data_IF_440290165069
#
_entry.id   IF_440290165069
#
_cell.length_a   1.000
_cell.length_b   1.000
_cell.length_c   1.000
_cell.angle_alpha   90.00
_cell.angle_beta   90.00
_cell.angle_gamma   90.00
#
_symmetry.space_group_name_H-M   'P 1'
#
loop_
_entity.id
_entity.type
_entity.pdbx_description
1 polymer ?
#
# COMPACT_ATOMS: atom_id res chain seq x y z
N UNK A 1 -9.12 -28.97 8.61
CA UNK A 1 -9.45 -28.28 8.04
C UNK A 1 -9.28 -27.90 6.69
N UNK A 2 -10.94 -27.60 5.43
CA UNK A 2 -10.15 -27.20 4.34
C UNK A 2 -9.43 -25.38 4.40
N UNK A 3 -8.41 -25.48 3.40
CA UNK A 3 -7.67 -24.47 3.32
C UNK A 3 -8.10 -23.20 3.30
N UNK A 4 -9.01 -22.83 2.33
CA UNK A 4 -9.99 -21.82 1.83
C UNK A 4 -11.06 -21.28 3.05
N UNK A 5 -11.61 -21.92 4.51
CA UNK A 5 -11.95 -22.01 5.13
C UNK A 5 -11.35 -20.63 6.18
N UNK A 6 -9.73 -21.56 6.60
CA UNK A 6 -9.01 -20.85 7.20
C UNK A 6 -8.43 -19.18 6.51
N UNK A 7 -8.40 -19.61 5.18
CA UNK A 7 -7.92 -17.89 4.79
C UNK A 7 -9.03 -17.02 4.88
N UNK A 8 -9.78 -17.15 4.65
CA UNK A 8 -11.08 -16.72 4.74
C UNK A 8 -11.44 -15.92 6.19
N UNK A 9 -11.54 -16.76 6.78
CA UNK A 9 -11.32 -16.07 8.22
C UNK A 9 -9.94 -15.06 8.69
N UNK A 10 -8.97 -15.75 8.65
CA UNK A 10 -7.66 -14.77 8.70
C UNK A 10 -7.60 -13.79 7.75
N UNK A 11 -8.40 -13.61 6.32
CA UNK A 11 -8.21 -12.52 5.56
C UNK A 11 -9.66 -11.39 6.44
N UNK A 12 -10.60 -12.18 7.09
CA UNK A 12 -11.42 -10.97 8.28
C UNK A 12 -10.81 -10.66 8.99
N UNK A 13 -10.11 -11.49 10.00
CA UNK A 13 -9.60 -11.00 11.07
C UNK A 13 -8.26 -10.07 10.59
N UNK A 14 -7.76 -10.42 10.15
CA UNK A 14 -6.35 -9.35 9.09
C UNK A 14 -7.33 -8.14 9.34
N UNK A 15 -8.24 -8.08 8.28
CA UNK A 15 -9.44 -6.77 7.93
C UNK A 15 -9.80 -5.81 8.93
N UNK A 16 -9.90 -6.67 9.92
CA UNK A 16 -10.20 -6.30 10.92
C UNK A 16 -9.96 -5.92 12.27
N UNK A 17 -8.35 -5.86 12.10
CA UNK A 17 -6.99 -5.28 13.37
C UNK A 17 -6.75 -6.83 14.02
N UNK A 18 -8.19 -7.37 13.90
CA UNK A 18 -7.84 -9.11 14.79
C UNK A 18 -6.52 -9.43 14.77
N UNK A 19 -6.10 -10.04 16.06
CA UNK A 19 -4.79 -11.37 15.90
C UNK A 19 -4.88 -12.36 14.26
N UNK A 20 -3.76 -12.07 13.56
CA UNK A 20 -3.33 -12.80 12.33
C UNK A 20 -2.40 -13.54 12.60
N UNK A 21 -2.34 -15.15 13.05
CA UNK A 21 -1.24 -15.90 13.24
C UNK A 21 -1.61 -16.55 12.11
N UNK A 22 -1.07 -16.49 10.57
CA UNK A 22 -1.02 -17.33 9.45
C UNK A 22 -0.10 -18.44 9.59
N UNK A 23 -0.77 -20.03 9.52
CA UNK A 23 0.17 -21.43 9.57
C UNK A 23 0.88 -21.32 8.62
N UNK A 24 1.92 -20.18 8.41
CA UNK A 24 2.73 -20.19 6.93
C UNK A 24 3.72 -21.14 6.73
N UNK A 25 3.75 -22.50 8.19
CA UNK A 25 4.21 -23.95 7.82
C UNK A 25 3.96 -24.90 6.61
N UNK A 26 2.09 -24.62 6.75
CA UNK A 26 1.34 -25.40 6.66
C UNK A 26 0.69 -25.01 4.80
N UNK A 27 0.21 -23.87 4.99
CA UNK A 27 -0.42 -23.41 3.94
C UNK A 27 0.07 -21.72 3.51
N UNK A 28 1.02 -22.08 3.64
CA UNK A 28 1.88 -20.42 2.48
C UNK A 28 1.58 -20.09 1.88
N UNK A 29 1.89 -21.23 0.42
CA UNK A 29 1.41 -20.89 -0.92
C UNK A 29 0.42 -20.88 -1.13
N UNK A 30 -0.69 -20.98 -0.25
CA UNK A 30 -2.43 -20.96 -0.51
C UNK A 30 -2.51 -19.38 0.00
N UNK A 31 -2.11 -18.82 0.78
CA UNK A 31 -2.32 -17.37 1.50
C UNK A 31 -1.45 -16.35 -0.02
N UNK A 32 -0.45 -16.92 -0.19
CA UNK A 32 0.30 -16.04 -1.52
C UNK A 32 -0.85 -16.42 -2.88
N UNK A 33 -1.55 -17.42 -3.19
CA UNK A 33 -1.91 -17.75 -4.02
C UNK A 33 -3.38 -16.72 -4.12
N UNK A 34 -4.01 -16.70 -3.29
CA UNK A 34 -5.57 -16.32 -2.66
C UNK A 34 -4.56 -14.64 -2.42
N UNK A 35 -3.81 -14.09 -1.84
CA UNK A 35 -3.78 -12.62 -2.28
C UNK A 35 -3.08 -12.09 -3.47
N UNK A 36 -2.69 -12.69 -4.47
CA UNK A 36 -2.23 -12.04 -5.71
C UNK A 36 -3.48 -12.66 -6.11
N UNK A 37 -4.16 -13.37 -6.34
CA UNK A 37 -5.48 -13.46 -6.85
C UNK A 37 -6.38 -12.34 -6.18
N UNK A 38 -6.16 -12.14 -5.32
CA UNK A 38 -7.60 -10.73 -5.29
C UNK A 38 -6.62 -9.08 -5.55
N UNK A 39 -5.33 -9.44 -5.41
CA UNK A 39 -4.49 -8.06 -5.97
C UNK A 39 -4.91 -8.40 -7.65
N UNK A 40 -4.42 -9.47 -8.42
CA UNK A 40 -4.84 -9.28 -9.85
C UNK A 40 -6.59 -9.62 -10.13
N UNK A 41 -7.84 -9.22 -9.59
CA UNK A 41 -8.74 -9.27 -9.94
C UNK A 41 -9.06 -7.76 -9.55
N UNK A 42 -8.42 -6.75 -8.60
CA UNK A 42 -8.60 -5.57 -8.35
C UNK A 42 -7.63 -4.47 -9.72
N UNK A 43 -6.55 -5.22 -10.44
CA UNK A 43 -5.93 -4.55 -11.41
C UNK A 43 -6.85 -4.71 -12.78
N UNK A 44 -7.64 -5.95 -12.52
CA UNK A 44 -8.46 -6.40 -13.85
C UNK A 44 -9.71 -5.29 -13.58
N UNK A 45 -9.99 -5.44 -12.73
CA UNK A 45 -11.00 -4.68 -12.05
C UNK A 45 -10.96 -2.65 -12.23
N UNK A 46 -9.44 -2.37 -12.49
CA UNK A 46 -9.58 -0.46 -12.44
C UNK A 46 -9.41 -0.54 -13.69
N UNK A 47 -9.33 -1.45 -14.99
CA UNK A 47 -9.28 -0.61 -15.82
C UNK A 47 -10.04 -1.92 -17.35
N UNK A 48 -11.04 -2.38 -16.56
CA UNK A 48 -12.49 -3.22 -17.15
C UNK A 48 -12.98 -2.42 -18.35
N UNK A 49 -13.49 -1.32 -17.86
CA UNK A 49 -14.01 -0.13 -18.65
C UNK A 49 -13.50 1.24 -19.20
N UNK A 50 -12.03 0.65 -18.89
CA UNK A 50 -11.08 1.70 -20.05
C UNK A 50 -11.06 1.65 -21.20
N UNK A 51 -11.40 1.96 -22.36
CA UNK A 51 -11.19 1.85 -23.58
C UNK A 51 -9.85 2.25 -23.96
N UNK A 52 -9.04 2.52 -23.31
CA UNK A 52 -7.30 3.19 -23.72
C UNK A 52 -6.30 3.13 -23.19
N UNK A 53 -6.62 1.60 -22.01
CA UNK A 53 -5.78 0.69 -21.47
C UNK A 53 -5.01 -0.58 -22.18
N UNK A 54 -3.70 -0.54 -21.75
CA UNK A 54 -3.04 -1.44 -22.53
C UNK A 54 -3.58 -2.95 -22.07
N UNK A 55 -2.70 -3.88 -22.92
CA UNK A 55 -3.35 -4.96 -22.98
C UNK A 55 -2.56 -5.59 -21.72
N UNK A 56 -1.80 -5.76 -20.88
CA UNK A 56 -1.10 -5.96 -19.59
C UNK A 56 -1.86 -5.24 -17.91
N UNK A 57 -2.45 -4.17 -19.30
CA UNK A 57 -3.12 -3.40 -17.82
C UNK A 57 -4.72 -3.79 -17.76
N UNK A 58 -5.49 -4.07 -18.68
CA UNK A 58 -6.79 -4.98 -18.53
C UNK A 58 -6.49 -6.47 -17.99
N UNK A 59 -5.32 -7.10 -18.60
CA UNK A 59 -4.69 -8.57 -17.77
C UNK A 59 -4.75 -8.29 -16.16
N UNK A 60 -4.39 -7.19 -15.88
CA UNK A 60 -4.51 -7.33 -14.29
C UNK A 60 -3.00 -7.49 -13.42
N UNK A 61 -2.03 -7.57 -14.56
CA UNK A 61 -0.56 -7.37 -14.53
C UNK A 61 0.08 -7.11 -13.51
N UNK A 62 -0.17 -5.13 -14.00
CA UNK A 62 0.35 -4.25 -13.02
C UNK A 62 0.13 -4.33 -11.63
N UNK A 63 -1.11 -4.58 -11.05
CA UNK A 63 -1.21 -5.06 -9.77
C UNK A 63 -0.76 -5.96 -9.10
N UNK A 64 0.02 -7.32 -9.64
CA UNK A 64 0.29 -8.09 -9.32
C UNK A 64 2.06 -7.82 -9.46
N UNK A 65 2.95 -7.19 -10.40
CA UNK A 65 3.87 -6.63 -10.07
C UNK A 65 4.17 -5.92 -9.34
N UNK A 66 3.43 -4.93 -8.84
CA UNK A 66 2.94 -4.02 -7.85
C UNK A 66 3.10 -4.54 -6.37
N UNK A 67 2.83 -5.74 -6.14
CA UNK A 67 2.81 -6.33 -4.78
C UNK A 67 4.30 -6.89 -4.79
N UNK A 68 5.12 -7.40 -5.62
CA UNK A 68 6.24 -8.14 -6.02
C UNK A 68 7.21 -6.60 -5.67
N UNK A 69 7.10 -5.77 -6.40
CA UNK A 69 7.81 -4.57 -6.10
C UNK A 69 7.49 -3.98 -4.63
N UNK A 70 6.84 -3.61 -4.48
CA UNK A 70 6.40 -3.00 -2.71
C UNK A 70 7.12 -3.39 -1.95
N UNK A 71 6.95 -5.49 -2.11
CA UNK A 71 7.05 -6.43 -1.29
C UNK A 71 8.57 -6.08 -0.68
N UNK A 72 9.33 -5.99 -2.07
CA UNK A 72 11.06 -6.24 -2.41
C UNK A 72 11.18 -4.63 -1.36
N UNK A 73 10.63 -3.70 -2.11
CA UNK A 73 11.16 -2.29 -1.61
C UNK A 73 11.01 -1.98 0.28
N UNK A 74 10.10 -2.90 0.68
CA UNK A 74 9.75 -2.78 2.11
C UNK A 74 10.88 -3.76 2.63
N UNK A 75 10.70 -5.11 2.30
CA UNK A 75 11.78 -5.95 2.34
C UNK A 75 13.32 -5.29 2.92
N UNK A 76 13.88 -4.52 2.03
CA UNK A 76 15.09 -4.37 1.23
C UNK A 76 15.38 -3.10 2.44
N UNK A 77 14.25 -2.22 2.66
CA UNK A 77 14.25 -1.08 3.29
C UNK A 77 14.09 -1.68 4.98
N UNK A 78 13.64 -2.36 5.76
CA UNK A 78 13.22 -2.57 6.76
C UNK A 78 14.45 -3.88 7.36
N UNK A 79 15.21 -4.08 6.30
CA UNK A 79 16.34 -5.47 6.74
C UNK A 79 17.06 -4.52 7.54
N UNK A 80 17.77 -3.95 7.56
CA UNK A 80 19.09 -3.32 8.13
C UNK A 80 18.52 -2.99 9.35
N UNK A 81 16.98 -2.69 9.75
CA UNK A 81 16.85 -2.75 11.00
C UNK A 81 16.48 -4.51 11.83
N UNK A 82 16.79 -5.57 11.39
CA UNK A 82 17.04 -6.70 11.46
C UNK A 82 15.70 -7.01 12.54
N UNK A 83 14.50 -6.97 11.61
CA UNK A 83 13.26 -7.33 12.27
C UNK A 83 13.41 -9.09 12.65
N UNK A 84 12.37 -9.46 13.39
CA UNK A 84 12.25 -10.69 14.06
C UNK A 84 11.50 -11.61 12.61
N UNK A 85 11.98 -13.04 13.16
CA UNK A 85 10.81 -13.39 11.99
C UNK A 85 10.86 -12.58 10.34
N UNK A 86 11.63 -12.59 9.92
CA UNK A 86 11.69 -11.29 8.62
C UNK A 86 11.94 -11.77 7.44
N UNK A 87 11.25 -12.73 6.46
CA UNK A 87 11.53 -13.22 5.05
C UNK A 87 10.76 -12.34 4.16
N UNK A 88 10.73 -12.46 2.94
CA UNK A 88 10.83 -11.98 1.76
C UNK A 88 9.28 -12.82 1.80
N UNK A 89 8.68 -14.04 1.66
CA UNK A 89 8.04 -14.88 1.96
C UNK A 89 6.84 -14.08 2.68
N UNK A 90 6.95 -14.22 4.01
CA UNK A 90 6.16 -13.37 5.12
C UNK A 90 6.00 -12.08 4.40
N UNK A 91 7.10 -10.90 4.14
CA UNK A 91 6.39 -9.19 3.78
C UNK A 91 5.40 -10.21 2.53
N UNK A 92 5.82 -10.70 1.43
CA UNK A 92 4.72 -11.09 0.10
C UNK A 92 3.25 -11.23 0.01
N UNK A 93 3.30 -12.80 0.94
CA UNK A 93 2.31 -12.68 1.66
C UNK A 93 1.12 -11.27 2.64
N UNK A 94 1.60 -10.69 3.38
CA UNK A 94 1.07 -9.10 3.94
C UNK A 94 0.83 -8.69 3.12
N UNK A 95 1.33 -8.22 2.20
CA UNK A 95 1.49 -7.19 1.04
C UNK A 95 0.42 -7.67 0.09
N UNK A 96 0.32 -9.03 -0.72
CA UNK A 96 -0.98 -9.94 -1.12
C UNK A 96 -2.34 -9.66 -0.61
N UNK A 97 -2.35 -10.28 0.77
CA UNK A 97 -3.53 -10.06 1.33
C UNK A 97 -4.34 -8.93 2.10
N UNK A 98 -2.92 -8.02 1.77
CA UNK A 98 -4.06 -6.64 2.14
C UNK A 98 -4.28 -6.03 0.46
N UNK A 99 -4.37 -6.38 -0.59
CA UNK A 99 -4.56 -6.40 -1.53
C UNK A 99 -6.65 -6.06 -1.77
N UNK A 100 -6.87 -7.13 -0.98
CA UNK A 100 -8.61 -7.23 -1.05
C UNK A 100 -9.25 -5.81 -1.04
N UNK A 101 -9.08 -4.91 -0.21
CA UNK A 101 -9.59 -3.54 -0.51
C UNK A 101 -9.32 -2.67 -1.34
N UNK A 102 -8.48 -2.94 -2.02
CA UNK A 102 -8.18 -2.43 -3.65
C UNK A 102 -9.23 -2.88 -4.32
N UNK A 103 -9.95 -3.68 -4.32
CA UNK A 103 -11.28 -4.35 -4.90
C UNK A 103 -12.25 -3.02 -5.02
N UNK A 104 -12.40 -2.03 -3.91
CA UNK A 104 -12.83 -1.13 -3.92
C UNK A 104 -12.94 0.01 -4.98
N UNK A 105 -11.37 -0.03 -5.61
CA UNK A 105 -11.45 1.08 -6.57
C UNK A 105 -11.59 0.45 -7.62
N UNK A 106 -12.31 -0.88 -8.21
CA UNK A 106 -12.78 -1.26 -8.92
C UNK A 106 -14.00 -0.87 -9.22
N UNK A 107 -14.76 -0.19 -8.59
CA UNK A 107 -16.55 0.08 -8.68
C UNK A 107 -15.89 1.76 -9.41
N UNK A 108 -16.89 1.67 -10.45
CA UNK A 108 -16.88 2.73 -11.62
C UNK A 108 -18.12 3.91 -10.82
N UNK A 109 -17.57 4.51 -9.86
CA UNK A 109 -18.37 5.60 -8.94
C UNK A 109 -19.02 6.82 -9.84
N UNK A 110 -18.09 6.80 -11.29
CA UNK A 110 -18.68 7.81 -12.23
C UNK A 110 -19.78 7.14 -13.09
N UNK A 111 -20.01 6.22 -13.28
CA UNK A 111 -21.38 5.88 -13.60
C UNK A 111 -22.89 6.03 -12.97
N UNK A 112 -22.57 6.66 -11.66
CA UNK A 112 -23.80 6.50 -10.81
C UNK A 112 -23.91 7.99 -10.01
N UNK A 113 -22.67 8.94 -10.27
CA UNK A 113 -22.90 10.16 -9.51
C UNK A 113 -22.33 11.27 -10.63
N UNK A 114 -22.32 12.68 -10.41
CA UNK A 114 -22.20 13.17 -10.84
C UNK A 114 -20.48 13.65 -11.05
N UNK A 115 -19.87 14.10 -11.59
CA UNK A 115 -18.41 14.22 -11.80
C UNK A 115 -17.47 14.92 -10.83
N UNK A 116 -18.36 15.79 -10.09
CA UNK A 116 -18.12 16.31 -8.81
C UNK A 116 -17.87 15.01 -7.81
N UNK A 117 -19.30 14.60 -7.96
CA UNK A 117 -18.91 14.21 -6.36
C UNK A 117 -18.29 12.29 -7.06
N UNK A 118 -18.37 12.22 -8.19
CA UNK A 118 -17.44 10.80 -8.57
C UNK A 118 -16.29 11.15 -7.88
N UNK A 119 -15.06 12.15 -7.97
CA UNK A 119 -14.16 12.49 -7.56
C UNK A 119 -14.29 12.67 -6.40
N UNK A 120 -14.65 13.06 -5.37
CA UNK A 120 -14.53 13.15 -4.13
C UNK A 120 -15.10 11.50 -3.53
N UNK A 121 -15.73 10.48 -3.95
CA UNK A 121 -15.92 9.72 -3.77
C UNK A 121 -14.84 8.83 -4.41
N UNK A 122 -14.21 9.03 -5.10
CA UNK A 122 -13.08 8.29 -5.17
C UNK A 122 -11.60 8.74 -4.74
N UNK A 123 -11.38 10.16 -4.33
CA UNK A 123 -10.85 10.64 -3.00
C UNK A 123 -11.07 10.04 -1.82
N UNK A 124 -12.01 9.67 -1.65
CA UNK A 124 -12.42 9.26 0.07
C UNK A 124 -12.18 8.02 -0.19
N UNK A 125 -12.25 7.12 -0.87
CA UNK A 125 -12.29 5.69 -1.23
C UNK A 125 -10.87 4.99 -1.18
N UNK A 126 -9.58 6.43 -1.75
CA UNK A 126 -8.28 6.22 -1.68
C UNK A 126 -7.56 6.67 -0.37
N UNK A 127 -8.54 7.65 0.49
CA UNK A 127 -8.04 8.64 1.53
C UNK A 127 -8.20 6.88 2.92
N UNK A 128 -9.09 5.93 2.39
CA UNK A 128 -9.96 5.24 3.61
C UNK A 128 -8.78 4.03 3.50
N UNK A 129 -9.01 3.54 1.77
CA UNK A 129 -7.82 2.47 2.11
C UNK A 129 -6.32 2.43 2.25
N UNK A 130 -5.81 3.76 1.91
CA UNK A 130 -4.64 4.18 2.25
C UNK A 130 -3.90 3.96 3.52
N UNK A 131 -4.65 4.76 4.96
CA UNK A 131 -5.32 4.56 6.14
C UNK A 131 -5.31 3.31 7.02
N UNK A 132 -6.30 2.61 5.71
CA UNK A 132 -6.53 1.07 5.98
C UNK A 132 -4.97 0.77 6.35
N UNK A 133 -4.68 0.25 5.04
CA UNK A 133 -3.23 -0.22 4.70
C UNK A 133 -2.13 0.17 5.43
N UNK A 134 -2.35 1.48 6.50
CA UNK A 134 -0.99 1.88 7.38
C UNK A 134 -1.14 1.40 8.64
N UNK A 135 -2.34 1.48 8.71
CA UNK A 135 -2.66 0.39 10.13
C UNK A 135 -2.14 -1.08 10.29
N UNK A 136 -2.64 -1.30 8.87
CA UNK A 136 -1.94 -2.84 8.92
C UNK A 136 -0.80 -3.21 8.73
N UNK A 137 -0.12 -2.18 8.08
CA UNK A 137 1.52 -2.43 8.28
C UNK A 137 2.11 -2.28 9.94
N UNK A 138 1.72 -1.42 10.19
CA UNK A 138 1.94 -1.02 11.97
C UNK A 138 1.68 -2.18 12.33
N UNK A 139 0.26 -2.70 12.37
CA UNK A 139 -0.27 -4.12 13.48
C UNK A 139 1.03 -4.65 13.00
N UNK A 140 1.23 -5.61 11.59
CA UNK A 140 2.33 -6.20 11.06
C UNK A 140 3.62 -6.24 11.45
N UNK A 141 4.33 -4.97 11.35
CA UNK A 141 5.81 -4.77 12.11
C UNK A 141 5.60 -5.07 13.39
N UNK A 142 4.64 -4.58 14.18
CA UNK A 142 4.20 -4.44 15.78
C UNK A 142 4.04 -6.38 16.25
N UNK A 143 3.86 -7.34 15.38
CA UNK A 143 3.31 -8.65 16.05
C UNK A 143 4.27 -9.64 15.41
N UNK A 144 4.87 -8.85 14.41
CA UNK A 144 5.78 -9.92 13.22
C UNK A 144 7.00 -9.48 13.40
N UNK A 145 7.35 -8.17 13.24
CA UNK A 145 8.77 -7.54 13.21
C UNK A 145 9.54 -7.45 14.52
N UNK A 146 8.31 -7.01 16.02
CA UNK A 146 8.67 -6.76 17.35
C UNK A 146 9.73 -5.71 17.50
N UNK A 147 9.40 -4.31 16.97
CA UNK A 147 10.18 -3.29 17.23
C UNK A 147 9.91 -2.56 17.86
N UNK A 148 10.36 -1.95 18.52
CA UNK A 148 10.29 -0.70 19.53
C UNK A 148 8.97 0.27 19.12
N UNK A 149 8.20 1.14 19.55
CA UNK A 149 7.70 1.70 19.17
C UNK A 149 7.94 3.13 18.36
N UNK A 150 9.15 3.81 18.55
CA UNK A 150 9.28 4.73 17.55
C UNK A 150 10.41 4.42 16.22
N UNK A 151 10.82 3.14 16.76
CA UNK A 151 11.08 2.36 15.77
C UNK A 151 10.15 1.95 14.51
N UNK A 152 8.90 1.22 14.88
CA UNK A 152 7.76 1.06 14.37
C UNK A 152 7.18 2.35 13.57
N UNK A 153 7.57 3.45 13.96
CA UNK A 153 6.76 4.65 13.47
C UNK A 153 7.73 4.66 12.22
N UNK A 154 9.01 5.12 12.22
CA UNK A 154 10.18 5.11 11.54
C UNK A 154 9.75 3.91 10.61
N UNK A 155 9.93 2.81 10.79
CA UNK A 155 9.42 1.80 10.02
C UNK A 155 8.45 1.89 8.58
N UNK A 156 7.61 2.19 9.51
CA UNK A 156 6.05 2.39 9.18
C UNK A 156 6.19 4.03 7.90
N UNK A 157 6.32 4.83 8.63
CA UNK A 157 6.27 6.27 7.20
C UNK A 157 7.58 6.77 6.71
N UNK A 158 8.86 5.65 6.88
CA UNK A 158 9.74 6.14 5.77
C UNK A 158 9.59 5.63 4.57
N UNK A 159 9.17 4.79 4.30
CA UNK A 159 8.86 4.34 2.76
C UNK A 159 7.96 5.42 2.34
N UNK A 160 6.68 5.38 2.48
CA UNK A 160 5.53 5.89 2.40
C UNK A 160 6.63 7.91 2.02
N UNK A 161 6.87 8.04 2.87
CA UNK A 161 7.37 10.11 3.12
C UNK A 161 8.70 9.90 1.63
N UNK A 162 9.42 9.03 1.76
CA UNK A 162 10.33 8.52 0.94
C UNK A 162 9.76 8.54 -1.00
N UNK A 163 8.49 7.66 -0.86
CA UNK A 163 7.80 7.53 -2.37
C UNK A 163 7.23 8.84 -2.92
N UNK A 164 6.91 9.19 -2.34
CA UNK A 164 6.09 11.00 -2.44
C UNK A 164 7.15 11.78 -2.73
N UNK A 165 8.34 12.09 -1.60
CA UNK A 165 9.41 12.86 -2.20
C UNK A 165 9.63 12.59 -3.57
N UNK A 166 10.02 11.00 -3.91
CA UNK A 166 11.03 10.59 -5.10
C UNK A 166 9.93 10.95 -6.01
N UNK A 167 8.74 11.06 -5.83
CA UNK A 167 7.75 11.42 -7.12
C UNK A 167 7.54 12.55 -7.61
N UNK A 168 7.65 13.79 -6.01
CA UNK A 168 7.74 15.43 -6.28
C UNK A 168 8.67 15.40 -7.00
N UNK A 169 10.06 15.17 -6.19
CA UNK A 169 11.58 15.66 -7.30
C UNK A 169 11.36 14.92 -8.75
N UNK A 170 10.83 13.95 -9.28
CA UNK A 170 10.68 13.62 -10.57
C UNK A 170 9.36 14.21 -11.35
N UNK A 171 8.66 15.40 -10.59
CA UNK A 171 7.59 15.99 -11.06
C UNK A 171 6.35 14.74 -11.48
N UNK A 172 6.58 13.78 -10.95
CA UNK A 172 5.56 12.67 -11.51
C UNK A 172 4.51 12.65 -10.19
N UNK A 173 4.35 13.50 -9.06
CA UNK A 173 3.23 13.51 -8.03
C UNK A 173 1.98 13.57 -8.50
N UNK A 174 2.02 14.47 -9.46
CA UNK A 174 0.45 15.04 -10.20
C UNK A 174 0.11 14.46 -11.26
N UNK A 175 0.69 13.86 -11.94
CA UNK A 175 0.27 12.30 -12.95
C UNK A 175 -0.10 11.52 -12.03
N UNK A 176 1.02 11.05 -11.11
CA UNK A 176 0.02 9.50 -10.42
C UNK A 176 -1.40 9.97 -9.69
N UNK A 177 -1.25 11.57 -8.98
CA UNK A 177 -2.62 11.69 -8.37
C UNK A 177 -3.63 11.98 -9.20
N UNK A 178 -3.50 12.19 -10.52
CA UNK A 178 -4.37 12.59 -11.66
C UNK A 178 -5.00 10.96 -11.87
N UNK A 179 -4.12 10.16 -12.13
CA UNK A 179 -4.66 8.91 -12.85
C UNK A 179 -5.24 8.11 -11.64
N UNK A 180 -4.99 8.48 -10.07
CA UNK A 180 -5.29 7.59 -9.01
C UNK A 180 -6.79 8.33 -8.85
N UNK A 181 -7.13 9.50 -9.23
CA UNK A 181 -8.91 10.23 -8.86
C UNK A 181 -9.46 10.36 -9.52
N UNK A 182 -8.93 10.24 -10.84
CA UNK A 182 -9.51 9.83 -12.40
C UNK A 182 -10.13 10.98 -12.97
N UNK A 183 -9.30 12.05 -13.27
CA UNK A 183 -9.14 13.39 -13.65
C UNK A 183 -8.80 13.35 -15.23
N UNK A 184 -9.72 13.33 -16.13
CA UNK A 184 -9.08 13.83 -17.01
C UNK A 184 -8.24 15.36 -17.62
N UNK A 185 -7.60 14.76 -18.28
CA UNK A 185 -6.59 16.43 -18.69
C UNK A 185 -7.41 17.52 -18.78
N UNK A 186 -9.01 17.16 -19.67
CA UNK A 186 -9.20 18.30 -20.07
C UNK A 186 -10.20 18.77 -18.81
N UNK A 187 -10.40 18.43 -17.32
CA UNK A 187 -10.97 18.63 -15.99
C UNK A 187 -10.02 20.06 -15.11
N UNK A 188 -9.60 20.07 -16.34
CA UNK A 188 -8.40 21.20 -15.61
C UNK A 188 -8.66 22.49 -15.06
N UNK A 189 -10.20 22.79 -14.58
CA UNK A 189 -10.36 23.96 -13.93
C UNK A 189 -9.86 23.68 -12.40
N UNK A 190 -8.96 24.41 -12.19
CA UNK A 190 -7.94 24.14 -10.68
C UNK A 190 -9.36 23.68 -9.85
N UNK A 191 -9.45 22.32 -9.32
CA UNK A 191 -10.18 22.36 -7.95
C UNK A 191 -8.83 22.16 -6.97
N UNK A 192 -8.77 23.67 -6.41
CA UNK A 192 -7.67 24.24 -5.59
C UNK A 192 -7.44 23.30 -4.41
N UNK A 193 -8.47 22.44 -4.33
CA UNK A 193 -8.48 21.51 -2.93
C UNK A 193 -7.83 20.45 -2.73
N UNK A 194 -7.59 19.74 -4.06
CA UNK A 194 -6.89 18.87 -4.76
C UNK A 194 -5.41 18.94 -5.03
N UNK A 195 -5.51 19.78 -5.11
CA UNK A 195 -3.66 20.33 -5.37
C UNK A 195 -3.18 21.06 -4.23
N UNK A 196 -3.85 21.83 -3.21
CA UNK A 196 -3.68 21.92 -1.56
C UNK A 196 -3.05 20.82 -1.16
N UNK A 197 -4.02 19.28 -0.99
CA UNK A 197 -3.69 18.61 -0.23
C UNK A 197 -2.33 17.41 -1.05
N UNK A 198 -2.75 17.62 -2.25
CA UNK A 198 -0.68 17.34 -2.79
C UNK A 198 0.32 17.98 -2.34
N UNK A 199 0.38 18.86 -2.70
CA UNK A 199 0.88 19.82 -2.03
C UNK A 199 1.53 20.33 -0.87
N UNK A 200 0.40 20.04 0.06
CA UNK A 200 0.23 20.10 1.40
C UNK A 200 1.02 18.70 2.28
N UNK A 201 0.75 17.41 1.55
CA UNK A 201 1.47 16.63 1.71
C UNK A 201 3.11 15.98 1.70
N UNK A 202 3.39 16.99 0.29
CA UNK A 202 4.44 16.52 -0.59
C UNK A 202 5.56 17.73 0.44
N UNK A 203 4.59 19.14 1.36
CA UNK A 203 5.59 19.40 1.91
C UNK A 203 5.82 19.03 3.15
N UNK A 204 4.50 18.06 4.18
CA UNK A 204 5.01 17.51 4.97
C UNK A 204 6.15 16.30 4.83
N UNK A 205 6.05 15.43 3.27
CA UNK A 205 6.95 14.54 3.05
C UNK A 205 8.27 14.79 3.29
N UNK A 206 8.60 16.01 2.71
CA UNK A 206 10.01 16.57 2.36
C UNK A 206 10.49 17.47 3.81
N UNK A 207 9.67 17.50 4.33
CA UNK A 207 9.83 17.93 6.00
C UNK A 207 10.32 17.10 6.87
N UNK A 208 9.40 16.09 6.97
CA UNK A 208 9.96 14.96 7.93
C UNK A 208 11.12 14.07 7.40
N UNK A 209 10.89 14.04 5.98
CA UNK A 209 12.00 12.58 5.42
C UNK A 209 13.24 12.86 6.07
N UNK A 210 14.01 13.93 6.52
CA UNK A 210 15.49 14.05 6.78
C UNK A 210 15.25 13.41 8.71
N UNK A 211 14.24 13.72 9.07
CA UNK A 211 13.97 13.47 10.38
C UNK A 211 13.69 11.58 10.67
N UNK A 212 12.95 11.56 10.16
CA UNK A 212 12.68 9.76 9.53
C UNK A 212 14.32 9.45 9.38
N UNK A 213 14.26 9.83 8.02
CA UNK A 213 15.70 9.17 7.93
C UNK A 213 16.98 8.90 8.78
N UNK A 214 17.27 10.44 9.39
CA UNK A 214 18.26 9.91 10.91
C UNK A 214 18.22 9.34 12.12
N UNK A 215 16.66 9.60 12.06
CA UNK A 215 16.03 8.22 13.25
C UNK A 215 16.60 6.93 12.51
N UNK A 216 16.24 6.89 11.41
CA UNK A 216 16.43 5.82 11.09
C UNK A 216 17.58 5.19 10.55
N UNK A 217 18.59 5.83 10.34
CA UNK A 217 20.46 5.91 10.48
C UNK A 217 20.28 5.46 11.86
N UNK A 218 19.92 5.68 12.80
CA UNK A 218 20.09 5.80 14.36
C UNK A 218 19.80 4.42 15.23
N UNK A 219 18.71 3.99 14.38
CA UNK A 219 17.95 2.45 14.61
C UNK A 219 18.78 1.52 13.95
N UNK A 220 18.88 1.61 12.84
CA UNK A 220 20.33 0.68 12.17
C UNK A 220 21.67 0.75 12.70
N UNK A 221 22.13 1.46 13.25
CA UNK A 221 23.76 1.82 13.86
C UNK A 221 23.36 0.85 15.52
N UNK A 222 22.56 1.58 15.89
CA UNK A 222 21.79 0.79 17.26
C UNK A 222 21.86 -0.80 17.34
N UNK A 223 21.36 -1.30 15.86
CA UNK A 223 20.35 -2.51 15.56
C UNK A 223 22.11 -3.40 15.47
N UNK A 224 23.25 -2.97 14.56
CA UNK A 224 24.27 -3.41 14.81
C UNK A 224 25.33 -3.66 15.85
N UNK A 225 25.34 -2.27 16.39
CA UNK A 225 26.12 -2.36 17.87
C UNK A 225 25.81 -3.64 19.01
N UNK A 226 24.30 -4.02 18.65
CA UNK A 226 23.81 -4.68 19.98
C UNK A 226 24.25 -6.30 19.76
N UNK A 227 24.82 -6.62 18.74
CA UNK A 227 25.39 -7.98 18.46
C UNK A 227 26.89 -8.09 18.60
#
# INVERSE_FOLDING_TARGET
MQPIKQIIQDQFALLTFKEFKPKLSEFGSYYLLFGLFTAWLAGVGRYWDNPKAELWQHLGLGSVAYCFFLSALLYFLLLPLRPKNWTYRTVLIFVSMTSLPAVLYAIPVERFLDIKSAQLANVWFLAVVAIWRVILLLLFLLRSAKLGKVELFIAAFLPIVMIVTVLSALNLEHVVFNIMAGFSPEDVSGNDLAYQILVSITFLSIFLLPFLFIGYIWFVIKAYKKN
#
